data_IF_933692291114
#
_entry.id   IF_933692291114
#
_cell.length_a   1.000
_cell.length_b   1.000
_cell.length_c   1.000
_cell.angle_alpha   90.00
_cell.angle_beta   90.00
_cell.angle_gamma   90.00
#
_symmetry.space_group_name_H-M   'P 1'
#
loop_
_entity.id
_entity.type
_entity.pdbx_description
1 polymer ?
#
# COMPACT_ATOMS: atom_id res chain seq x y z
N UNK A 1 -26.21 -29.78 -0.59
CA UNK A 1 -26.57 -29.04 1.10
C UNK A 1 -25.20 -29.21 1.57
N UNK A 2 -24.95 -28.17 1.90
CA UNK A 2 -24.11 -27.96 2.64
C UNK A 2 -23.88 -26.71 3.74
N UNK A 3 -23.91 -26.93 4.68
CA UNK A 3 -24.70 -25.98 6.15
C UNK A 3 -23.72 -24.69 6.49
N UNK A 4 -23.98 -23.83 6.34
CA UNK A 4 -22.46 -22.87 6.47
C UNK A 4 -23.37 -22.64 8.22
N UNK A 5 -22.01 -22.68 9.05
CA UNK A 5 -21.87 -22.51 10.01
C UNK A 5 -21.94 -21.10 10.70
N UNK A 6 -22.27 -20.63 11.03
CA UNK A 6 -23.08 -18.79 11.47
C UNK A 6 -21.58 -19.53 12.65
N UNK A 7 -20.78 -18.36 12.69
CA UNK A 7 -19.70 -18.35 13.47
C UNK A 7 -20.39 -17.01 14.45
N UNK A 8 -21.21 -17.20 15.78
CA UNK A 8 -21.75 -16.43 16.92
C UNK A 8 -20.47 -15.42 17.13
N UNK A 9 -20.32 -14.15 16.54
CA UNK A 9 -20.19 -13.34 18.05
C UNK A 9 -20.27 -12.82 19.14
N UNK A 10 -19.72 -13.61 20.16
CA UNK A 10 -20.29 -13.02 21.16
C UNK A 10 -19.67 -11.71 22.08
N UNK A 11 -20.47 -10.64 21.20
CA UNK A 11 -20.44 -10.02 22.09
C UNK A 11 -19.90 -9.49 23.57
N UNK A 12 -18.64 -9.29 23.71
CA UNK A 12 -18.22 -9.40 25.22
C UNK A 12 -18.50 -8.02 25.52
N UNK A 13 -19.66 -7.85 26.47
CA UNK A 13 -20.31 -6.78 26.83
C UNK A 13 -19.04 -6.18 27.83
N UNK A 14 -18.51 -4.87 27.86
CA UNK A 14 -17.69 -4.53 29.17
C UNK A 14 -18.13 -4.59 30.30
N UNK A 15 -18.12 -4.71 31.32
CA UNK A 15 -18.87 -4.31 32.45
C UNK A 15 -18.69 -2.66 32.65
N UNK A 16 -19.96 -1.95 33.13
CA UNK A 16 -20.06 -1.09 33.81
C UNK A 16 -19.57 -0.85 34.79
N UNK A 17 -18.54 0.24 34.65
CA UNK A 17 -17.65 0.32 35.97
C UNK A 17 -18.94 1.16 36.65
N UNK A 18 -19.36 0.69 37.97
CA UNK A 18 -19.87 0.66 39.17
C UNK A 18 -19.38 2.15 39.69
N UNK A 19 -20.10 2.96 39.96
CA UNK A 19 -19.28 4.37 40.21
C UNK A 19 -19.84 4.77 42.13
N UNK A 20 -19.92 3.16 42.35
CA UNK A 20 -20.17 3.75 43.63
C UNK A 20 -19.22 2.78 45.23
N UNK A 21 -18.04 2.62 44.42
CA UNK A 21 -17.32 2.50 45.80
C UNK A 21 -15.99 3.67 46.31
N UNK A 22 -16.14 4.08 47.24
CA UNK A 22 -15.35 4.96 47.97
C UNK A 22 -14.24 4.35 47.82
N UNK A 23 -13.14 4.89 46.95
CA UNK A 23 -11.74 4.20 47.08
C UNK A 23 -11.15 5.07 48.19
N UNK A 24 -10.78 3.65 49.25
CA UNK A 24 -9.87 4.20 50.25
C UNK A 24 -8.70 4.74 49.81
N UNK A 25 -8.08 6.15 50.29
CA UNK A 25 -6.96 6.62 50.37
C UNK A 25 -6.31 6.04 49.79
N UNK A 26 -5.80 5.56 48.25
CA UNK A 26 -4.65 5.01 47.62
C UNK A 26 -3.50 5.35 48.52
N UNK A 27 -2.63 4.57 48.61
CA UNK A 27 -0.93 4.80 49.12
C UNK A 27 -0.24 5.56 47.57
N UNK A 28 -0.09 6.98 47.85
CA UNK A 28 0.58 7.53 46.79
C UNK A 28 2.24 7.11 46.57
N UNK A 29 2.57 6.27 47.22
CA UNK A 29 3.95 6.41 46.97
C UNK A 29 4.24 4.60 46.09
N UNK A 30 2.70 3.91 46.43
CA UNK A 30 2.53 2.53 45.58
C UNK A 30 2.02 3.32 43.96
N UNK A 31 1.31 4.25 44.25
CA UNK A 31 0.82 4.10 42.85
C UNK A 31 1.30 5.10 42.07
N UNK A 32 2.71 5.89 42.55
CA UNK A 32 4.13 6.33 41.88
C UNK A 32 4.58 5.72 41.34
N UNK A 33 5.29 4.29 42.05
CA UNK A 33 5.81 2.89 41.69
C UNK A 33 5.18 2.56 40.69
N UNK A 34 3.68 2.07 41.07
CA UNK A 34 2.81 1.39 39.86
C UNK A 34 3.06 1.81 38.37
N UNK A 35 3.06 3.48 38.38
CA UNK A 35 2.76 4.38 37.48
C UNK A 35 4.52 4.32 36.64
N UNK A 36 5.53 4.63 37.46
CA UNK A 36 7.12 4.63 36.84
C UNK A 36 6.95 3.15 36.16
N UNK A 37 6.77 1.38 36.57
CA UNK A 37 6.90 0.29 35.94
C UNK A 37 5.83 0.51 34.84
N UNK A 38 4.56 0.56 34.70
CA UNK A 38 4.13 1.17 33.68
C UNK A 38 4.57 1.63 32.66
N UNK A 39 4.99 3.19 33.10
CA UNK A 39 5.99 3.82 31.94
C UNK A 39 7.26 3.44 31.36
N UNK A 40 7.83 2.43 32.23
CA UNK A 40 8.70 1.60 31.75
C UNK A 40 8.37 0.55 30.42
N UNK A 41 7.42 -0.01 30.99
CA UNK A 41 7.32 -0.99 30.22
C UNK A 41 6.55 -0.76 28.77
N UNK A 42 5.56 0.90 28.80
CA UNK A 42 5.37 1.24 27.53
C UNK A 42 6.85 1.65 27.15
N UNK A 43 8.12 2.49 27.96
CA UNK A 43 9.18 2.83 27.11
C UNK A 43 9.91 1.20 26.47
N UNK A 44 10.11 0.17 26.72
CA UNK A 44 10.35 -1.24 26.44
C UNK A 44 9.76 -1.42 24.89
N UNK A 45 8.74 -1.29 25.17
CA UNK A 45 7.24 -1.49 23.89
C UNK A 45 8.04 -0.60 22.99
N UNK A 46 7.60 0.70 23.43
CA UNK A 46 7.80 1.64 22.23
C UNK A 46 9.11 1.35 21.31
N UNK A 47 10.46 1.43 22.15
CA UNK A 47 11.55 0.71 21.48
C UNK A 47 11.63 -0.61 20.77
N UNK A 48 11.12 -1.63 21.22
CA UNK A 48 10.68 -3.00 20.43
C UNK A 48 10.15 -2.42 19.08
N UNK A 49 8.79 -1.78 19.47
CA UNK A 49 8.27 -1.22 18.10
C UNK A 49 9.21 -0.39 16.95
N UNK A 50 9.98 0.41 17.16
CA UNK A 50 10.59 1.20 16.60
C UNK A 50 11.79 0.54 15.86
N UNK A 51 12.27 -0.58 16.75
CA UNK A 51 13.48 -1.57 16.12
C UNK A 51 12.53 -2.73 15.03
N UNK A 52 11.43 -3.17 15.08
CA UNK A 52 10.71 -3.53 13.80
C UNK A 52 10.27 -2.85 12.86
N UNK A 53 10.46 -1.68 13.42
CA UNK A 53 9.97 -0.86 11.87
C UNK A 53 11.53 -0.56 11.41
N UNK A 54 12.92 -0.65 11.98
CA UNK A 54 13.50 -0.10 11.49
C UNK A 54 14.13 -1.44 10.57
N UNK A 55 14.29 -2.54 11.37
CA UNK A 55 14.46 -3.27 10.44
C UNK A 55 13.47 -3.72 9.07
N UNK A 56 12.60 -3.62 8.97
CA UNK A 56 11.35 -3.56 7.63
C UNK A 56 11.66 -2.87 6.89
N UNK A 57 11.78 -1.50 7.60
CA UNK A 57 12.23 -0.47 6.43
C UNK A 57 13.92 -0.83 5.70
N UNK A 58 14.65 -1.38 6.38
CA UNK A 58 15.98 -1.87 5.73
C UNK A 58 15.76 -3.45 4.62
N UNK A 59 14.95 -4.25 5.13
CA UNK A 59 14.40 -5.13 4.20
C UNK A 59 13.58 -4.96 3.09
N UNK A 60 12.84 -3.83 3.17
CA UNK A 60 12.17 -2.80 2.21
C UNK A 60 13.08 -2.34 1.01
N UNK A 61 13.92 -1.12 1.74
CA UNK A 61 14.83 -0.94 1.08
C UNK A 61 15.83 -1.31 0.35
N UNK A 62 16.61 -2.38 1.20
CA UNK A 62 17.29 -3.57 0.26
C UNK A 62 16.75 -4.11 -1.18
N UNK A 63 15.14 -4.19 -1.55
CA UNK A 63 14.67 -4.43 -2.84
C UNK A 63 15.18 -3.24 -3.58
N UNK A 64 15.96 -3.83 -4.73
CA UNK A 64 15.55 -3.66 -6.09
C UNK A 64 14.74 -2.55 -6.52
N UNK A 65 13.52 -2.65 -6.31
CA UNK A 65 12.05 -1.71 -6.82
C UNK A 65 11.21 -1.90 -5.27
N UNK A 66 11.84 -1.14 -4.22
CA UNK A 66 10.29 -1.52 -3.35
C UNK A 66 9.18 -0.71 -3.81
N UNK A 67 8.32 -1.53 -3.76
CA UNK A 67 6.72 -0.39 -3.94
C UNK A 67 5.80 -1.97 -3.11
N UNK A 68 4.35 -1.07 -3.48
CA UNK A 68 3.86 -1.25 -1.90
C UNK A 68 2.59 -2.11 -3.27
N UNK A 69 2.71 -2.20 -4.61
CA UNK A 69 1.71 -3.02 -4.96
C UNK A 69 1.39 -4.21 -4.91
N UNK A 70 0.22 -4.67 -4.92
CA UNK A 70 -0.26 -5.95 -3.83
C UNK A 70 -0.59 -6.90 -5.51
N UNK A 71 -0.20 -6.53 -7.23
CA UNK A 71 -0.73 -7.09 -8.17
C UNK A 71 1.23 -7.52 -8.68
N UNK A 72 1.05 -8.51 -9.58
CA UNK A 72 2.23 -9.19 -10.47
C UNK A 72 1.94 -8.13 -11.31
N UNK A 73 3.23 -7.86 -11.66
CA UNK A 73 3.35 -7.23 -13.09
C UNK A 73 4.14 -6.65 -13.87
N UNK A 74 4.45 -6.76 -15.47
CA UNK A 74 4.73 -6.67 -16.40
C UNK A 74 5.71 -5.25 -16.66
N UNK A 75 6.71 -5.43 -17.23
CA UNK A 75 7.08 -4.12 -17.66
C UNK A 75 7.00 -3.71 -19.23
N UNK A 76 6.59 -2.38 -19.06
CA UNK A 76 6.10 -1.97 -20.68
C UNK A 76 7.02 -0.73 -21.00
N UNK A 77 7.14 -0.01 -20.22
CA UNK A 77 8.29 0.96 -20.57
C UNK A 77 8.91 1.40 -19.31
N UNK A 78 10.31 1.76 -19.76
CA UNK A 78 11.40 1.85 -19.17
C UNK A 78 11.24 3.42 -18.98
N UNK A 79 10.68 4.56 -18.43
CA UNK A 79 11.25 5.60 -18.03
C UNK A 79 12.77 6.10 -18.42
N UNK A 80 13.54 5.53 -17.61
CA UNK A 80 15.30 5.90 -17.57
C UNK A 80 15.70 5.52 -19.14
N UNK A 81 14.91 5.05 -19.97
CA UNK A 81 15.05 4.58 -21.54
C UNK A 81 14.79 5.82 -22.81
N UNK A 82 14.04 6.53 -21.83
CA UNK A 82 13.48 7.59 -22.96
C UNK A 82 14.39 8.73 -23.43
N UNK A 83 14.24 9.17 -24.42
CA UNK A 83 15.44 10.45 -25.10
C UNK A 83 15.52 11.33 -23.94
N UNK A 84 14.51 12.12 -23.00
CA UNK A 84 14.40 12.77 -21.74
C UNK A 84 13.78 11.43 -20.56
N UNK A 85 14.97 11.27 -20.23
CA UNK A 85 14.85 9.86 -19.03
C UNK A 85 14.39 10.73 -17.71
N UNK A 86 13.39 9.61 -17.43
CA UNK A 86 12.42 9.92 -15.82
C UNK A 86 12.66 8.96 -15.13
N UNK A 87 12.61 8.82 -14.12
CA UNK A 87 12.30 7.81 -12.69
C UNK A 87 11.22 7.01 -12.74
N UNK A 88 10.37 7.66 -13.93
CA UNK A 88 8.75 6.34 -14.08
C UNK A 88 8.65 5.39 -15.28
N UNK A 89 7.98 4.50 -14.69
CA UNK A 89 8.02 3.49 -15.84
C UNK A 89 6.82 2.95 -15.72
N UNK A 90 6.04 2.27 -16.91
CA UNK A 90 4.81 1.89 -17.40
C UNK A 90 4.68 0.14 -17.28
N UNK A 91 3.68 0.40 -16.07
CA UNK A 91 3.62 -1.78 -16.44
C UNK A 91 2.18 -1.97 -16.38
N UNK A 92 2.07 -3.03 -17.23
CA UNK A 92 0.89 -3.87 -17.11
C UNK A 92 0.62 -4.74 -15.93
N UNK A 93 -0.57 -4.95 -15.44
CA UNK A 93 -1.43 -5.45 -14.66
C UNK A 93 -1.20 -7.02 -14.35
N UNK A 94 -0.84 -7.63 -14.24
CA UNK A 94 -1.30 -9.13 -14.03
C UNK A 94 -2.52 -9.46 -13.41
N UNK A 95 -3.77 -10.09 -13.71
CA UNK A 95 -4.91 -10.44 -13.44
C UNK A 95 -4.35 -11.44 -12.32
N UNK A 96 -5.23 -11.56 -11.15
CA UNK A 96 -5.04 -12.34 -10.57
C UNK A 96 -5.83 -14.04 -10.77
N UNK A 97 -6.00 -14.98 -10.86
CA UNK A 97 -6.26 -16.48 -10.76
C UNK A 97 -7.36 -16.32 -10.97
N UNK A 98 -8.02 -16.40 -11.87
CA UNK A 98 -9.60 -17.07 -11.99
C UNK A 98 -10.34 -16.05 -12.65
N UNK A 99 -9.65 -14.65 -12.81
CA UNK A 99 -9.63 -13.57 -13.62
C UNK A 99 -9.67 -13.06 -14.74
N UNK A 100 -10.52 -13.17 -15.58
CA UNK A 100 -10.70 -12.95 -17.14
C UNK A 100 -11.00 -11.68 -17.56
N UNK A 101 -9.92 -11.48 -18.61
CA UNK A 101 -9.59 -9.85 -18.65
C UNK A 101 -10.38 -9.76 -19.98
N UNK A 102 -10.94 -8.87 -20.60
CA UNK A 102 -11.93 -8.78 -21.85
C UNK A 102 -10.87 -7.24 -22.48
N UNK A 103 -9.91 -7.83 -23.54
CA UNK A 103 -9.00 -6.87 -23.92
C UNK A 103 -9.77 -5.93 -24.90
N UNK A 104 -11.10 -5.97 -25.01
CA UNK A 104 -11.78 -5.03 -26.23
C UNK A 104 -12.30 -3.87 -25.41
N UNK A 105 -12.39 -4.28 -24.26
CA UNK A 105 -12.47 -3.07 -22.79
C UNK A 105 -11.30 -2.49 -22.37
N UNK A 106 -12.08 -1.13 -22.09
CA UNK A 106 -11.45 0.59 -22.23
C UNK A 106 -10.33 -0.17 -21.31
N UNK A 107 -9.29 -0.04 -21.44
CA UNK A 107 -7.82 0.00 -20.12
C UNK A 107 -7.98 0.88 -19.11
N UNK A 108 -7.33 0.47 -17.90
CA UNK A 108 -7.30 1.42 -16.94
C UNK A 108 -5.78 1.86 -17.16
N UNK A 109 -5.70 2.89 -16.62
CA UNK A 109 -4.25 3.27 -16.30
C UNK A 109 -4.34 4.06 -14.76
N UNK A 110 -3.87 3.19 -14.04
CA UNK A 110 -3.80 4.39 -12.74
C UNK A 110 -2.26 4.64 -12.45
N UNK A 111 -2.42 6.31 -12.02
CA UNK A 111 -1.30 6.76 -11.95
C UNK A 111 -0.90 7.29 -10.31
N UNK A 112 0.54 6.47 -9.94
CA UNK A 112 0.77 7.00 -8.59
C UNK A 112 0.97 8.21 -8.48
N UNK A 113 0.53 8.95 -7.19
CA UNK A 113 -0.23 10.08 -6.72
C UNK A 113 1.55 10.60 -6.25
N UNK A 114 2.54 9.69 -6.42
CA UNK A 114 3.82 9.77 -5.83
C UNK A 114 4.07 10.01 -4.18
N UNK A 115 3.12 9.25 -3.52
CA UNK A 115 2.86 9.95 -1.79
C UNK A 115 3.28 8.42 -1.40
N UNK A 116 4.65 8.80 -0.13
CA UNK A 116 5.24 8.13 0.49
C UNK A 116 6.15 7.55 0.09
N UNK A 117 7.23 6.15 0.17
CA UNK A 117 8.42 6.11 0.19
C UNK A 117 8.77 4.99 -0.88
N UNK A 118 6.98 4.15 -1.51
CA UNK A 118 7.47 3.22 -2.57
C UNK A 118 5.97 3.21 -3.34
N UNK A 119 6.11 2.94 -5.07
CA UNK A 119 4.98 3.28 -5.57
C UNK A 119 4.15 2.05 -5.24
N UNK A 120 3.00 2.07 -5.47
CA UNK A 120 1.31 1.31 -5.42
C UNK A 120 0.13 2.05 -4.76
N UNK A 121 0.34 3.23 -4.82
CA UNK A 121 -1.25 3.63 -4.59
C UNK A 121 -2.23 3.61 -5.57
N UNK A 122 -3.65 2.82 -5.34
CA UNK A 122 -4.38 2.39 -5.93
C UNK A 122 -4.46 1.22 -6.48
N UNK A 123 -3.50 0.21 -5.92
CA UNK A 123 -2.94 -1.03 -6.31
C UNK A 123 -2.61 -1.96 -5.48
N UNK A 124 -2.70 -1.21 -3.75
CA UNK A 124 -1.63 -1.89 -2.51
C UNK A 124 -2.78 -3.00 -2.03
N UNK A 125 -3.71 -2.63 -1.87
CA UNK A 125 -5.26 -3.74 -1.96
C UNK A 125 -5.84 -5.05 -2.72
N UNK A 126 -5.95 -5.99 -2.64
CA UNK A 126 -6.90 -6.57 -3.70
C UNK A 126 -8.45 -5.99 -4.07
N UNK A 127 -8.73 -5.17 -3.25
CA UNK A 127 -10.28 -4.14 -3.87
C UNK A 127 -9.85 -2.59 -3.52
N UNK A 128 -8.41 -2.58 -3.85
CA UNK A 128 -8.50 -1.18 -4.33
C UNK A 128 -8.69 -0.87 -6.15
N UNK A 129 -8.28 0.40 -6.53
CA UNK A 129 -9.19 0.73 -8.13
C UNK A 129 -8.33 -0.20 -9.03
N UNK A 130 -7.12 -0.71 -8.89
CA UNK A 130 -6.70 -1.85 -9.81
C UNK A 130 -7.29 -2.60 -9.83
N UNK A 131 -7.63 -3.38 -8.46
CA UNK A 131 -8.81 -4.91 -8.12
C UNK A 131 -9.89 -4.46 -8.64
N UNK A 132 -10.86 -3.46 -8.64
CA UNK A 132 -11.92 -3.56 -8.85
C UNK A 132 -12.28 -3.47 -10.51
N UNK A 133 -11.15 -2.51 -11.21
CA UNK A 133 -11.22 -2.74 -12.51
C UNK A 133 -10.83 -4.51 -13.30
N UNK A 134 -9.63 -4.76 -12.92
CA UNK A 134 -9.58 -6.38 -12.75
C UNK A 134 -10.76 -7.39 -12.67
N UNK A 135 -11.47 -7.02 -11.38
CA UNK A 135 -12.56 -7.69 -11.43
C UNK A 135 -13.55 -7.74 -12.29
N UNK A 136 -13.52 -6.39 -12.65
CA UNK A 136 -14.98 -6.14 -14.37
C UNK A 136 -14.31 -6.20 -15.51
N UNK A 137 -13.63 -6.90 -15.44
CA UNK A 137 -12.64 -7.63 -16.58
C UNK A 137 -11.59 -6.71 -17.49
N UNK A 138 -11.14 -5.40 -16.54
CA UNK A 138 -10.60 -4.42 -17.81
C UNK A 138 -9.46 -4.88 -17.67
N UNK A 139 -8.49 -4.62 -18.30
CA UNK A 139 -7.02 -4.34 -18.88
C UNK A 139 -6.34 -3.39 -18.03
N UNK A 140 -5.57 -3.11 -16.94
CA UNK A 140 -5.31 -2.16 -16.10
C UNK A 140 -3.73 -2.30 -16.21
N UNK A 141 -3.28 -1.15 -16.10
CA UNK A 141 -1.75 -0.55 -16.14
C UNK A 141 -1.73 0.53 -14.91
N UNK A 142 -0.18 0.09 -14.45
CA UNK A 142 0.28 1.11 -13.37
C UNK A 142 1.37 2.24 -14.34
N UNK A 143 1.50 3.42 -13.70
CA UNK A 143 2.57 4.24 -13.81
C UNK A 143 2.67 4.51 -12.23
N UNK A 144 4.31 3.78 -12.29
CA UNK A 144 4.57 3.92 -11.17
C UNK A 144 5.87 4.73 -10.89
N UNK A 145 6.53 5.23 -9.83
CA UNK A 145 7.84 5.70 -9.78
C UNK A 145 9.00 4.52 -9.10
N UNK A 146 10.40 5.18 -9.52
CA UNK A 146 11.47 4.42 -8.74
C UNK A 146 11.58 5.67 -7.99
N UNK A 147 12.38 5.03 -6.51
CA UNK A 147 12.65 6.22 -5.33
C UNK A 147 13.53 7.15 -5.88
N UNK A 148 14.82 6.78 -6.73
CA UNK A 148 16.09 7.48 -6.69
C UNK A 148 15.32 8.86 -8.48
N UNK A 149 15.20 9.86 -8.44
CA UNK A 149 14.93 10.59 -9.55
C UNK A 149 15.78 10.48 -10.91
N UNK A 150 15.77 10.55 -11.35
CA UNK A 150 17.35 10.67 -12.87
C UNK A 150 18.12 12.12 -12.78
N UNK A 151 19.08 11.88 -12.78
CA UNK A 151 19.53 13.23 -12.82
C UNK A 151 18.93 14.52 -13.89
N UNK A 152 18.74 15.43 -13.51
CA UNK A 152 18.17 16.84 -14.05
C UNK A 152 17.20 16.95 -14.65
N UNK A 153 16.08 15.98 -13.89
CA UNK A 153 14.45 15.47 -14.23
C UNK A 153 14.00 16.12 -13.75
N UNK A 154 12.96 17.19 -14.89
CA UNK A 154 12.19 17.81 -14.47
C UNK A 154 10.81 17.30 -14.59
N UNK A 155 9.72 18.52 -14.25
CA UNK A 155 8.53 17.60 -14.26
C UNK A 155 7.49 18.02 -16.02
N UNK A 156 8.16 18.60 -16.14
CA UNK A 156 7.91 18.65 -17.92
C UNK A 156 8.20 17.19 -18.44
N UNK A 157 9.51 16.37 -18.04
CA UNK A 157 9.92 15.46 -18.91
C UNK A 157 9.03 14.43 -18.33
N UNK A 158 8.46 14.32 -16.75
CA UNK A 158 7.73 13.24 -16.69
C UNK A 158 6.52 13.78 -17.46
N UNK A 159 5.87 14.98 -17.68
CA UNK A 159 4.76 14.77 -18.84
C UNK A 159 4.64 14.36 -19.70
N UNK A 160 5.91 14.51 -20.34
CA UNK A 160 6.06 14.17 -21.68
C UNK A 160 6.66 12.31 -21.88
N UNK A 161 6.91 11.93 -20.58
CA UNK A 161 6.94 9.94 -20.19
C UNK A 161 6.02 9.78 -20.55
N UNK A 162 4.78 10.43 -19.55
CA UNK A 162 3.13 10.26 -19.27
C UNK A 162 2.30 9.80 -21.11
N UNK A 163 2.67 10.81 -21.12
CA UNK A 163 2.09 11.07 -22.74
C UNK A 163 2.74 10.14 -23.44
N UNK A 164 4.06 9.50 -23.60
CA UNK A 164 4.93 8.41 -24.36
C UNK A 164 3.87 6.94 -23.71
N UNK A 165 3.92 6.62 -22.30
CA UNK A 165 3.19 5.75 -21.67
C UNK A 165 1.95 5.73 -22.06
N UNK A 166 1.34 6.79 -22.17
CA UNK A 166 -0.58 6.64 -22.68
C UNK A 166 -0.61 6.30 -24.20
N UNK A 167 -0.03 7.19 -25.05
CA UNK A 167 0.60 6.77 -26.60
C UNK A 167 0.83 4.98 -26.58
N UNK A 168 1.77 4.23 -25.84
CA UNK A 168 1.74 2.88 -25.88
C UNK A 168 0.63 2.12 -25.59
N UNK A 169 -0.43 2.51 -24.06
CA UNK A 169 -1.10 1.63 -24.04
C UNK A 169 -2.49 2.15 -25.30
N UNK A 170 -2.64 2.69 -25.87
CA UNK A 170 -3.92 3.34 -26.72
C UNK A 170 -3.33 2.46 -27.95
N UNK A 171 -2.05 2.39 -28.68
CA UNK A 171 -1.46 1.58 -29.18
C UNK A 171 -1.46 -0.24 -29.33
N UNK A 172 -1.71 -0.73 -28.12
CA UNK A 172 -2.00 -2.02 -27.71
C UNK A 172 -3.29 -2.29 -27.57
N UNK A 173 -4.62 -1.48 -27.57
CA UNK A 173 -6.12 -1.44 -27.31
C UNK A 173 -6.50 -0.66 -28.66
N UNK A 174 -6.64 -0.92 -29.81
CA UNK A 174 -6.83 -0.28 -31.04
C UNK A 174 -9.03 0.01 -30.89
N UNK A 175 -9.07 0.69 -31.27
CA UNK A 175 -10.75 0.49 -30.78
C UNK A 175 -11.46 0.15 -32.02
#
# INVERSE_FOLDING_TARGET
MKKVKEVNETSSARPLIDSGSRSEPGNPALDAWNYWIDACQRGLLFFDVMRQRSERYEEHSAKAAPHVLKFECDLVVDGRKLPRPVNYALVRIRPPEGVIIDERKRPFVVVDPRAGHGPGIGGFKPDSEIGVALKAGHPCYFVGFLPEPMAGQTIEDIAHAEITFLERVIASHPS
#
